data_IF_479023286072
#
_entry.id   IF_479023286072
#
_cell.length_a   1.000
_cell.length_b   1.000
_cell.length_c   1.000
_cell.angle_alpha   90.00
_cell.angle_beta   90.00
_cell.angle_gamma   90.00
#
_symmetry.space_group_name_H-M   'P 1'
#
loop_
_entity.id
_entity.type
_entity.pdbx_description
1 polymer ?
#
# COMPACT_ATOMS: atom_id res chain seq x y z
N UNK A 1 6.77 40.38 -16.57
CA UNK A 1 6.76 39.24 -16.74
C UNK A 1 6.67 38.49 -14.98
N UNK A 2 5.55 38.78 -14.66
CA UNK A 2 5.29 37.98 -13.07
C UNK A 2 5.17 36.90 -13.32
N UNK A 3 6.71 36.11 -12.42
CA UNK A 3 6.51 34.80 -12.07
C UNK A 3 5.24 34.49 -11.30
N UNK A 4 4.44 33.41 -11.64
CA UNK A 4 3.67 33.10 -10.68
C UNK A 4 4.34 31.95 -9.80
N UNK A 5 4.27 32.51 -8.23
CA UNK A 5 4.57 31.70 -7.43
C UNK A 5 3.29 30.76 -7.09
N UNK A 6 3.37 29.27 -7.39
CA UNK A 6 2.75 28.42 -7.17
C UNK A 6 2.88 28.33 -5.45
N UNK A 7 1.90 27.66 -5.23
CA UNK A 7 1.55 27.73 -3.45
C UNK A 7 1.69 26.65 -3.32
N UNK A 8 3.07 26.43 -2.69
CA UNK A 8 3.13 25.04 -1.56
C UNK A 8 2.26 24.25 -1.61
N UNK A 9 1.03 23.17 -1.32
CA UNK A 9 0.32 22.38 -0.41
C UNK A 9 0.87 21.47 0.73
N UNK A 10 0.69 21.98 1.68
CA UNK A 10 1.23 21.22 2.60
C UNK A 10 0.23 20.05 3.32
N UNK A 11 0.68 18.95 4.30
CA UNK A 11 -0.71 18.31 4.68
C UNK A 11 -0.50 18.26 6.23
N UNK A 12 -1.08 17.83 7.47
CA UNK A 12 -1.07 18.70 8.36
C UNK A 12 -0.14 18.14 9.20
N UNK A 13 0.51 16.60 8.23
CA UNK A 13 2.18 16.61 9.33
C UNK A 13 3.18 17.06 8.19
N UNK A 14 3.37 18.09 7.08
CA UNK A 14 4.17 19.78 6.66
C UNK A 14 5.04 18.73 5.45
N UNK A 15 4.28 17.72 5.19
CA UNK A 15 4.73 17.26 3.77
C UNK A 15 4.51 17.74 2.37
N UNK A 16 5.28 18.96 1.84
CA UNK A 16 5.29 19.39 0.59
C UNK A 16 4.61 18.41 -0.48
N UNK A 17 3.50 18.89 -1.11
CA UNK A 17 3.43 18.69 -2.53
C UNK A 17 4.13 19.14 -3.92
N UNK A 18 5.72 18.81 -3.30
CA UNK A 18 6.73 19.57 -4.39
C UNK A 18 6.28 19.34 -5.85
N UNK A 19 6.17 20.65 -6.16
CA UNK A 19 5.55 20.84 -7.76
C UNK A 19 6.54 21.02 -8.53
N UNK A 20 7.27 21.25 -9.10
CA UNK A 20 8.18 21.42 -10.23
C UNK A 20 8.67 20.76 -11.19
N UNK A 21 8.19 21.16 -12.74
CA UNK A 21 8.27 21.30 -13.95
C UNK A 21 8.94 19.83 -14.56
N UNK A 22 8.29 19.12 -14.83
CA UNK A 22 8.23 18.59 -16.45
C UNK A 22 7.02 17.19 -16.03
N UNK A 23 6.38 17.16 -17.20
CA UNK A 23 5.39 15.70 -17.19
C UNK A 23 6.29 14.40 -18.29
N UNK A 24 7.10 14.24 -18.07
CA UNK A 24 7.94 13.18 -18.62
C UNK A 24 7.77 11.79 -17.34
N UNK A 25 6.38 11.01 -17.39
CA UNK A 25 6.38 9.57 -17.03
C UNK A 25 6.28 9.45 -15.44
N UNK A 26 5.06 8.91 -15.33
CA UNK A 26 4.71 8.33 -13.90
C UNK A 26 5.75 8.21 -12.45
N UNK A 27 5.55 9.58 -11.77
CA UNK A 27 5.61 9.59 -10.48
C UNK A 27 5.31 10.28 -9.61
N UNK A 28 4.16 9.92 -9.14
CA UNK A 28 3.32 10.43 -8.46
C UNK A 28 3.40 9.67 -6.68
N UNK A 29 4.62 8.99 -6.52
CA UNK A 29 5.16 8.93 -5.17
C UNK A 29 5.06 9.70 -4.33
N UNK A 30 5.00 11.46 -4.47
CA UNK A 30 4.55 12.06 -3.61
C UNK A 30 3.56 12.87 -3.97
N UNK A 31 2.14 13.07 -3.66
CA UNK A 31 1.20 14.06 -4.25
C UNK A 31 0.23 14.07 -2.66
N UNK A 32 0.19 14.80 -2.27
CA UNK A 32 -1.13 15.32 -1.49
C UNK A 32 -2.70 15.38 -2.60
N UNK A 33 -3.48 14.69 -2.32
CA UNK A 33 -4.34 14.69 -3.75
C UNK A 33 -5.36 15.02 -2.86
N UNK A 34 -6.43 16.13 -3.77
CA UNK A 34 -7.52 16.93 -3.43
C UNK A 34 -8.76 16.46 -2.04
N UNK A 35 -8.41 15.14 -2.49
CA UNK A 35 -9.13 14.36 -1.02
C UNK A 35 -8.48 14.51 0.49
N UNK A 36 -7.48 14.97 0.40
CA UNK A 36 -7.01 15.20 1.86
C UNK A 36 -5.81 14.32 2.02
N UNK A 37 -5.65 13.17 1.16
CA UNK A 37 -4.95 12.24 1.52
C UNK A 37 -3.44 12.27 0.70
N UNK A 38 -2.68 12.23 1.45
CA UNK A 38 -0.84 12.74 1.50
C UNK A 38 -0.61 11.03 1.68
N UNK A 39 0.43 10.93 0.06
CA UNK A 39 0.95 9.93 -0.24
C UNK A 39 1.88 9.24 1.04
N UNK A 40 2.92 10.66 1.15
CA UNK A 40 3.97 10.02 2.49
C UNK A 40 3.49 10.15 3.78
N UNK A 41 2.28 10.58 4.07
CA UNK A 41 1.81 9.77 5.47
C UNK A 41 1.03 8.56 5.41
N UNK A 42 0.56 8.04 4.67
CA UNK A 42 0.40 6.82 4.39
C UNK A 42 1.80 6.11 3.88
N UNK A 43 2.18 5.94 3.28
CA UNK A 43 4.06 5.36 3.07
C UNK A 43 4.56 5.02 5.07
N UNK A 44 4.46 6.56 5.83
CA UNK A 44 5.02 6.49 7.23
C UNK A 44 4.41 5.31 7.81
N UNK A 45 2.95 5.71 7.56
CA UNK A 45 2.06 4.55 8.63
C UNK A 45 2.48 3.47 8.35
N UNK A 46 2.38 2.61 7.18
CA UNK A 46 2.84 1.58 6.57
C UNK A 46 3.99 0.82 7.26
N UNK A 47 4.97 1.77 6.97
CA UNK A 47 6.64 1.42 7.41
C UNK A 47 6.56 1.02 8.76
N UNK A 48 5.46 2.07 10.23
CA UNK A 48 5.36 1.66 11.50
C UNK A 48 4.52 0.15 11.44
N UNK A 49 3.51 0.24 10.59
CA UNK A 49 2.62 -1.83 10.40
C UNK A 49 3.71 -2.64 10.02
N UNK A 50 4.97 -2.49 9.51
CA UNK A 50 5.15 -3.48 9.30
C UNK A 50 6.28 -4.20 10.50
N UNK A 51 5.98 -3.64 11.74
CA UNK A 51 6.36 -4.50 13.10
C UNK A 51 5.27 -5.43 13.02
N UNK A 52 4.23 -4.70 13.10
CA UNK A 52 3.08 -5.12 14.11
C UNK A 52 2.29 -6.79 13.32
N UNK A 53 3.00 -7.02 11.76
CA UNK A 53 2.81 -8.42 11.37
C UNK A 53 3.95 -8.88 10.46
N UNK A 54 3.83 -10.25 10.11
CA UNK A 54 4.79 -11.10 9.89
C UNK A 54 4.10 -12.48 9.14
N UNK A 55 4.67 -12.45 7.82
CA UNK A 55 4.32 -14.33 7.20
C UNK A 55 5.12 -15.36 8.14
N UNK A 56 6.16 -15.17 8.67
CA UNK A 56 6.95 -16.11 9.15
C UNK A 56 8.09 -16.12 8.03
N UNK A 57 7.72 -15.40 7.29
CA UNK A 57 8.83 -15.65 6.01
C UNK A 57 9.28 -14.25 5.71
N UNK A 58 10.77 -14.27 5.93
CA UNK A 58 11.22 -13.00 5.71
C UNK A 58 11.62 -12.56 4.39
N UNK A 59 11.87 -13.07 3.62
CA UNK A 59 11.03 -13.04 1.77
C UNK A 59 10.06 -12.65 1.50
N UNK A 60 9.06 -13.08 1.65
CA UNK A 60 7.56 -12.77 1.08
C UNK A 60 6.83 -11.25 1.92
N UNK A 61 7.72 -11.39 3.10
CA UNK A 61 7.68 -9.83 4.33
C UNK A 61 8.50 -8.92 3.15
N UNK A 62 9.68 -9.10 2.96
CA UNK A 62 10.42 -8.15 1.75
C UNK A 62 9.51 -7.83 0.34
N UNK A 63 9.41 -9.09 0.38
CA UNK A 63 8.38 -8.36 -1.20
C UNK A 63 6.99 -7.97 -1.13
N UNK A 64 6.17 -8.09 0.02
CA UNK A 64 5.15 -7.32 0.43
C UNK A 64 4.94 -5.90 0.69
N UNK A 65 6.41 -5.69 1.68
CA UNK A 65 6.72 -4.03 2.40
C UNK A 65 6.64 -2.95 1.13
N UNK A 66 7.93 -3.72 0.40
CA UNK A 66 8.54 -3.37 -0.85
C UNK A 66 7.42 -2.97 -2.21
N UNK A 67 6.21 -3.70 -2.13
CA UNK A 67 4.67 -3.25 -2.56
C UNK A 67 4.31 -2.14 -1.92
N UNK A 68 4.06 -2.15 -0.56
CA UNK A 68 3.39 -1.39 0.13
C UNK A 68 3.79 0.39 0.17
N UNK A 69 5.55 0.13 -0.33
CA UNK A 69 5.63 1.47 -0.18
C UNK A 69 6.22 1.96 -1.76
N UNK A 70 5.98 1.30 -2.69
CA UNK A 70 6.18 1.39 -3.82
C UNK A 70 4.77 1.94 -4.72
N UNK A 71 3.85 1.15 -4.02
CA UNK A 71 2.77 1.29 -5.17
C UNK A 71 1.43 1.99 -4.31
N UNK A 72 0.68 2.82 -4.48
CA UNK A 72 -0.19 3.47 -3.68
C UNK A 72 -2.14 2.71 -3.78
N UNK A 73 -1.89 2.53 -4.91
CA UNK A 73 -3.42 1.94 -5.20
C UNK A 73 -3.20 0.37 -5.06
N UNK A 74 -2.29 -0.40 -5.94
CA UNK A 74 -1.99 -1.51 -6.47
C UNK A 74 -1.12 -2.61 -5.37
N UNK A 75 -1.16 -2.22 -3.74
CA UNK A 75 -0.01 -2.98 -2.81
C UNK A 75 -0.58 -4.15 -2.52
N UNK A 76 0.39 -5.21 -2.32
CA UNK A 76 -0.14 -6.82 -1.76
C UNK A 76 -0.23 -6.15 -0.42
N UNK A 77 -0.99 -7.11 0.27
CA UNK A 77 -1.53 -7.21 1.54
C UNK A 77 -1.36 -8.34 2.14
N UNK A 78 -0.90 -8.81 3.42
CA UNK A 78 -0.23 -9.81 4.22
C UNK A 78 -1.86 -10.13 4.93
N UNK A 79 -2.70 -11.49 4.85
CA UNK A 79 -3.46 -11.78 5.07
C UNK A 79 -3.27 -13.19 6.45
N UNK A 80 -3.03 -13.24 7.29
CA UNK A 80 -2.86 -14.35 8.00
C UNK A 80 -3.82 -15.22 8.19
N UNK A 81 -3.10 -16.64 7.81
CA UNK A 81 -4.12 -17.65 6.94
C UNK A 81 -5.47 -18.17 8.42
N UNK A 82 -5.13 -17.84 9.59
CA UNK A 82 -6.08 -18.35 11.04
C UNK A 82 -7.51 -17.20 10.59
N UNK A 83 -7.13 -15.65 9.59
CA UNK A 83 -8.17 -15.05 9.05
C UNK A 83 -9.45 -16.10 8.18
N UNK A 84 -8.85 -17.05 7.76
CA UNK A 84 -9.45 -17.79 6.93
C UNK A 84 -10.69 -18.77 6.99
N UNK A 85 -12.18 -18.52 7.29
CA UNK A 85 -12.43 -19.53 7.85
C UNK A 85 -13.66 -20.45 6.19
N UNK A 86 -14.30 -21.62 7.18
CA UNK A 86 -15.05 -22.65 5.86
C UNK A 86 -14.23 -22.83 4.94
N UNK A 87 -12.45 -23.48 5.35
CA UNK A 87 -11.85 -23.62 4.45
C UNK A 87 -12.28 -25.31 3.53
N UNK A 88 -12.44 -24.71 2.14
CA UNK A 88 -13.16 -25.87 1.61
C UNK A 88 -12.63 -26.32 0.16
N UNK A 89 -11.85 -27.47 0.60
CA UNK A 89 -11.22 -28.07 -1.00
C UNK A 89 -11.60 -27.97 -2.07
N UNK A 90 -10.92 -27.78 -3.17
CA UNK A 90 -11.86 -27.30 -4.60
C UNK A 90 -10.94 -28.70 -5.93
N UNK A 91 -10.00 -28.43 -5.53
CA UNK A 91 -9.14 -29.38 -6.11
C UNK A 91 -7.54 -29.59 -6.00
N UNK A 92 -7.12 -30.90 -6.77
CA UNK A 92 -5.43 -31.03 -6.57
C UNK A 92 -5.46 -30.33 -8.02
N UNK A 93 -3.89 -29.90 -8.01
CA UNK A 93 -3.24 -30.07 -9.35
C UNK A 93 -2.04 -29.92 -9.40
N UNK A 94 -1.10 -30.18 -10.19
CA UNK A 94 0.24 -30.63 -10.60
C UNK A 94 1.15 -29.54 -10.17
N UNK A 95 0.29 -27.87 -9.65
CA UNK A 95 1.42 -26.97 -8.92
C UNK A 95 1.06 -27.17 -7.74
N UNK A 96 -0.10 -27.87 -6.89
CA UNK A 96 -0.53 -27.57 -5.82
C UNK A 96 -1.77 -28.35 -5.67
N UNK A 97 -2.71 -27.49 -4.47
CA UNK A 97 -4.21 -27.70 -4.11
C UNK A 97 -4.80 -26.08 -3.71
N UNK A 98 -5.77 -26.26 -4.35
CA UNK A 98 -6.63 -25.15 -4.65
C UNK A 98 -7.79 -25.01 -3.75
N UNK A 99 -7.94 -24.40 -2.77
CA UNK A 99 -9.24 -24.40 -1.79
C UNK A 99 -10.10 -22.91 -1.76
N UNK A 100 -11.10 -22.95 -1.04
CA UNK A 100 -11.78 -21.84 -1.00
C UNK A 100 -11.96 -21.21 0.63
N UNK A 101 -12.42 -20.35 0.67
CA UNK A 101 -12.38 -19.41 2.10
C UNK A 101 -12.68 -18.58 2.63
N UNK A 102 -14.00 -18.10 3.44
CA UNK A 102 -14.59 -16.89 3.86
C UNK A 102 -13.64 -15.83 4.28
N UNK A 103 -13.40 -14.94 4.27
CA UNK A 103 -12.54 -14.18 5.35
C UNK A 103 -13.47 -12.96 6.30
N UNK A 104 -13.55 -13.57 7.65
CA UNK A 104 -14.09 -13.55 8.65
C UNK A 104 -14.13 -11.39 8.95
N UNK A 105 -12.96 -11.08 8.92
CA UNK A 105 -13.03 -9.35 9.20
C UNK A 105 -12.93 -8.42 7.89
N UNK A 106 -12.98 -8.94 6.57
CA UNK A 106 -12.64 -8.41 5.51
C UNK A 106 -11.02 -7.84 5.43
N UNK A 107 -10.60 -7.27 4.47
CA UNK A 107 -9.61 -6.69 4.06
C UNK A 107 -9.43 -5.57 4.98
N UNK A 108 -8.17 -5.05 5.76
CA UNK A 108 -8.14 -3.57 6.63
C UNK A 108 -7.84 -2.78 5.73
N UNK A 109 -8.50 -1.25 5.58
CA UNK A 109 -8.30 -0.51 4.68
C UNK A 109 -7.42 0.11 5.96
N UNK A 110 -6.77 1.00 4.78
CA UNK A 110 -5.57 2.12 5.33
C UNK A 110 -5.79 3.26 5.58
#
# INVERSE_FOLDING_TARGET
MSRKVEKLKYCPAGHSSEGFAYPDYFDKRNSILSDGICSLCTKEHLIQEFKNWSSENTEIDKIIQESQIKYKYDKLHWIPYYNFQNINHIADCDYGSVYSAKLENGIKDD
#
